data_IF_685836875168
#
_entry.id   IF_685836875168
#
_cell.length_a   1.000
_cell.length_b   1.000
_cell.length_c   1.000
_cell.angle_alpha   90.00
_cell.angle_beta   90.00
_cell.angle_gamma   90.00
#
_symmetry.space_group_name_H-M   'P 1'
#
loop_
_entity.id
_entity.type
_entity.pdbx_description
1 polymer ?
#
# COMPACT_ATOMS: atom_id res chain seq x y z
N UNK A 1 7.12 -15.92 2.92
CA UNK A 1 7.54 -14.37 3.45
C UNK A 1 7.34 -13.99 4.58
N UNK A 2 5.80 -14.43 4.98
CA UNK A 2 5.54 -14.17 6.53
C UNK A 2 6.39 -13.68 7.27
N UNK A 3 7.49 -14.72 7.64
CA UNK A 3 8.16 -14.90 8.44
C UNK A 3 9.52 -13.88 8.62
N UNK A 4 9.62 -12.71 7.18
CA UNK A 4 10.74 -12.22 6.86
C UNK A 4 9.69 -10.77 7.57
N UNK A 5 9.00 -10.76 7.69
CA UNK A 5 8.07 -9.49 8.17
C UNK A 5 8.31 -9.61 9.81
N UNK A 6 8.52 -10.46 10.58
CA UNK A 6 8.67 -10.40 11.71
C UNK A 6 9.97 -10.32 11.90
N UNK A 7 10.82 -10.20 11.15
CA UNK A 7 12.35 -9.64 10.98
C UNK A 7 12.66 -8.63 11.67
N UNK A 8 13.64 -8.58 13.01
CA UNK A 8 14.18 -7.47 13.42
C UNK A 8 15.11 -6.28 12.40
N UNK A 9 15.43 -7.21 11.02
CA UNK A 9 16.54 -6.50 10.48
C UNK A 9 15.37 -5.83 9.12
N UNK A 10 15.40 -4.69 9.39
CA UNK A 10 14.68 -4.12 8.23
C UNK A 10 14.96 -4.20 6.81
N UNK A 11 16.02 -4.44 6.31
CA UNK A 11 16.17 -4.73 4.93
C UNK A 11 15.70 -5.99 4.68
N UNK A 12 15.37 -7.15 5.71
CA UNK A 12 14.81 -8.42 5.23
C UNK A 12 13.04 -7.74 5.01
N UNK A 13 13.10 -6.84 5.91
CA UNK A 13 11.29 -6.70 6.06
C UNK A 13 11.25 -6.33 4.62
N UNK A 14 11.77 -5.00 4.07
CA UNK A 14 12.06 -4.30 3.46
C UNK A 14 11.75 -5.25 1.86
N UNK A 15 12.55 -5.71 1.62
CA UNK A 15 12.65 -7.05 0.75
C UNK A 15 11.38 -8.22 0.66
N UNK A 16 11.34 -8.37 1.73
CA UNK A 16 9.89 -9.25 1.94
C UNK A 16 8.89 -8.30 1.45
N UNK A 17 8.38 -6.94 1.97
CA UNK A 17 7.33 -6.26 1.01
C UNK A 17 7.42 -5.98 -0.28
N UNK A 18 9.06 -5.54 -1.16
CA UNK A 18 8.85 -5.28 -2.15
C UNK A 18 8.14 -6.61 -2.90
N UNK A 19 8.56 -7.95 -2.59
CA UNK A 19 8.40 -9.28 -3.03
C UNK A 19 7.00 -9.62 -3.26
N UNK A 20 6.17 -9.02 -1.88
CA UNK A 20 4.93 -9.10 -1.76
C UNK A 20 3.92 -8.22 -2.44
N UNK A 21 4.62 -6.76 -2.90
CA UNK A 21 4.11 -6.29 -3.14
C UNK A 21 4.21 -6.34 -5.11
N UNK A 22 5.11 -6.77 -5.64
CA UNK A 22 5.26 -7.05 -7.28
C UNK A 22 4.32 -8.55 -7.58
N UNK A 23 3.99 -9.40 -6.21
CA UNK A 23 3.16 -10.52 -6.72
C UNK A 23 1.68 -9.58 -6.86
N UNK A 24 1.43 -9.05 -5.94
CA UNK A 24 0.12 -7.98 -5.77
C UNK A 24 0.21 -7.56 -7.26
N UNK A 25 1.07 -6.78 -7.84
CA UNK A 25 1.22 -6.21 -8.79
C UNK A 25 0.87 -6.91 -10.07
N UNK A 26 1.71 -7.99 -10.32
CA UNK A 26 1.42 -8.95 -11.10
C UNK A 26 0.08 -9.74 -11.05
N UNK A 27 -0.99 -9.94 -10.06
CA UNK A 27 -1.99 -10.41 -10.22
C UNK A 27 -2.97 -9.26 -10.49
N UNK A 28 -2.77 -7.99 -10.44
CA UNK A 28 -3.75 -6.51 -10.90
C UNK A 28 -3.58 -6.49 -12.33
N UNK A 29 -2.20 -6.90 -13.19
CA UNK A 29 -2.48 -6.73 -14.45
C UNK A 29 -2.88 -7.55 -15.55
N UNK A 30 -3.50 -8.80 -14.67
CA UNK A 30 -4.30 -9.68 -15.21
C UNK A 30 -5.76 -9.79 -14.89
N UNK A 31 -5.85 -8.31 -13.85
CA UNK A 31 -7.17 -8.16 -13.44
C UNK A 31 -7.90 -7.35 -14.34
N UNK A 32 -9.41 -6.97 -15.04
CA UNK A 32 -9.96 -5.92 -15.73
C UNK A 32 -10.14 -4.58 -14.51
N UNK A 33 -10.03 -3.51 -15.07
CA UNK A 33 -9.76 -1.85 -14.40
C UNK A 33 -11.52 -2.14 -13.89
N UNK A 34 -11.52 -1.34 -12.63
CA UNK A 34 -12.09 -1.44 -11.74
C UNK A 34 -13.62 -2.48 -10.68
N UNK A 35 -12.33 -3.70 -11.20
CA UNK A 35 -12.85 -4.91 -10.46
C UNK A 35 -11.82 -5.16 -9.21
N UNK A 36 -12.03 -5.91 -8.24
CA UNK A 36 -11.24 -6.59 -7.20
C UNK A 36 -10.58 -7.83 -7.55
N UNK A 37 -9.15 -7.59 -6.99
CA UNK A 37 -8.15 -8.91 -7.33
C UNK A 37 -8.86 -9.68 -6.61
N UNK A 38 -8.55 -10.69 -7.45
CA UNK A 38 -8.93 -12.46 -6.53
C UNK A 38 -7.68 -12.63 -5.51
N UNK A 39 -6.48 -12.13 -5.85
CA UNK A 39 -5.27 -12.12 -4.50
C UNK A 39 -5.77 -11.47 -3.39
N UNK A 40 -6.42 -10.47 -3.59
CA UNK A 40 -7.33 -9.88 -2.22
C UNK A 40 -7.32 -10.90 -0.81
N UNK A 41 -8.67 -12.23 -1.66
CA UNK A 41 -8.70 -12.87 -0.28
C UNK A 41 -7.77 -13.83 -0.21
N UNK A 42 -6.47 -14.27 -0.90
CA UNK A 42 -5.55 -14.77 -0.72
C UNK A 42 -4.73 -14.49 0.29
N UNK A 43 -4.33 -13.09 0.43
CA UNK A 43 -3.46 -12.05 1.26
C UNK A 43 -4.40 -12.14 2.70
N UNK A 44 -5.56 -12.18 2.78
CA UNK A 44 -6.36 -11.62 3.80
C UNK A 44 -6.58 -13.20 4.74
N UNK A 45 -6.72 -14.39 3.99
CA UNK A 45 -7.23 -15.31 4.54
C UNK A 45 -5.82 -16.05 4.97
N UNK A 46 -4.66 -15.65 4.17
CA UNK A 46 -3.69 -16.36 4.41
C UNK A 46 -2.39 -15.62 5.41
N UNK A 47 -3.26 -14.27 5.84
CA UNK A 47 -2.82 -13.74 7.47
C UNK A 47 -1.85 -12.65 6.57
N UNK A 48 -1.36 -12.10 5.32
CA UNK A 48 -0.60 -11.45 5.17
C UNK A 48 -0.75 -10.40 5.28
N UNK A 49 -1.71 -9.97 4.82
CA UNK A 49 -3.10 -8.50 5.39
C UNK A 49 -2.21 -8.03 6.63
N UNK A 50 -2.41 -8.98 7.74
CA UNK A 50 -2.33 -8.61 9.25
C UNK A 50 -0.94 -8.49 9.40
N UNK A 51 0.09 -9.13 8.81
CA UNK A 51 1.52 -8.49 8.49
C UNK A 51 2.00 -7.59 8.15
N UNK A 52 1.24 -7.01 7.51
CA UNK A 52 1.72 -5.85 6.30
C UNK A 52 0.80 -4.52 7.61
N UNK A 53 -0.16 -4.87 7.86
CA UNK A 53 -0.05 -3.65 8.48
C UNK A 53 0.72 -3.40 9.90
N UNK A 54 0.93 -4.67 10.57
CA UNK A 54 1.83 -4.59 11.98
C UNK A 54 3.24 -4.13 11.34
N UNK A 55 3.32 -3.99 9.73
CA UNK A 55 5.12 -3.42 9.47
C UNK A 55 4.55 -2.05 9.03
N UNK A 56 3.58 -1.70 8.76
CA UNK A 56 2.72 -0.15 8.64
C UNK A 56 3.21 0.32 9.73
N UNK A 57 2.31 -0.06 11.35
CA UNK A 57 2.32 0.42 12.06
C UNK A 57 3.76 0.17 12.80
N UNK A 58 4.49 -0.09 12.71
CA UNK A 58 5.66 -0.36 13.06
C UNK A 58 6.52 0.57 13.27
N UNK A 59 6.24 1.92 14.04
CA UNK A 59 7.20 3.06 14.20
C UNK A 59 8.52 3.13 14.62
N UNK A 60 9.08 1.97 14.75
CA UNK A 60 11.03 1.72 15.43
C UNK A 60 11.35 1.89 14.24
N UNK A 61 11.03 1.40 12.87
CA UNK A 61 11.70 1.24 11.68
C UNK A 61 12.26 2.77 10.97
N UNK A 62 13.34 2.72 10.61
CA UNK A 62 14.18 4.22 10.73
C UNK A 62 13.96 4.37 8.92
N UNK A 63 14.05 3.11 8.02
CA UNK A 63 13.85 2.99 6.75
C UNK A 63 12.60 3.47 6.58
N UNK A 64 12.12 5.10 6.11
CA UNK A 64 10.52 4.90 5.47
C UNK A 64 10.26 4.37 4.49
N UNK A 65 11.25 4.23 3.30
CA UNK A 65 11.16 3.31 2.25
C UNK A 65 10.23 2.17 2.62
N UNK A 66 10.07 1.05 3.77
CA UNK A 66 9.35 -0.01 4.23
C UNK A 66 8.06 0.95 4.31
N UNK A 67 7.45 1.47 4.87
CA UNK A 67 6.15 2.61 4.92
C UNK A 67 5.59 2.84 3.74
N UNK A 68 6.17 3.40 2.53
CA UNK A 68 5.82 3.35 1.59
C UNK A 68 5.86 2.06 0.66
N UNK A 69 6.53 1.11 0.78
CA UNK A 69 6.24 -0.02 -0.25
C UNK A 69 4.74 -1.12 0.54
N UNK A 70 4.81 -0.60 1.62
CA UNK A 70 3.27 -1.41 2.49
C UNK A 70 2.46 -0.48 2.38
N UNK A 71 2.22 0.53 2.26
CA UNK A 71 1.23 1.20 1.81
C UNK A 71 0.40 1.05 0.22
N UNK A 72 1.80 1.28 -0.64
CA UNK A 72 1.69 0.78 -2.33
C UNK A 72 0.79 -0.39 -2.10
N UNK A 73 1.44 -1.79 -1.57
CA UNK A 73 1.17 -3.15 -1.42
C UNK A 73 -0.24 -3.44 -0.61
N UNK A 74 -0.85 -2.47 0.53
CA UNK A 74 -2.12 -2.32 0.97
C UNK A 74 -2.97 -1.57 -0.44
N UNK A 75 -2.78 -0.66 -0.61
CA UNK A 75 -3.49 -0.13 -1.41
C UNK A 75 -4.23 -0.69 -2.95
N UNK A 76 -2.71 -1.34 -3.41
CA UNK A 76 -3.51 -2.37 -4.50
C UNK A 76 -4.16 -3.34 -4.37
N UNK A 77 -4.02 -4.09 -2.68
CA UNK A 77 -4.76 -5.59 -2.79
C UNK A 77 -6.13 -5.12 -2.20
N UNK A 78 -6.59 -3.26 -1.83
CA UNK A 78 -7.69 -2.54 -1.84
C UNK A 78 -7.90 -1.86 -2.99
N UNK A 79 -7.74 -2.27 -4.14
CA UNK A 79 -8.23 -1.42 -5.33
C UNK A 79 -9.49 -1.55 -5.52
N UNK A 80 -10.40 -0.57 -5.91
CA UNK A 80 -11.73 -0.69 -6.01
C UNK A 80 -12.71 -1.68 -4.87
N UNK A 81 -12.05 -1.54 -3.75
CA UNK A 81 -12.57 -2.30 -2.59
C UNK A 81 -12.58 -1.44 -0.88
N UNK A 82 -12.85 -0.95 -0.20
CA UNK A 82 -12.97 -0.11 1.23
C UNK A 82 -11.80 -0.23 2.12
N UNK A 83 -11.21 0.96 2.11
CA UNK A 83 -9.77 0.18 3.17
C UNK A 83 -10.31 0.28 4.26
N UNK A 84 -9.88 -0.57 5.30
CA UNK A 84 -10.57 -0.58 6.86
C UNK A 84 -9.69 0.58 7.47
N UNK A 85 -10.70 1.01 8.30
CA UNK A 85 -10.51 2.14 9.14
C UNK A 85 -9.63 2.42 9.81
N UNK A 86 -8.95 1.39 10.52
CA UNK A 86 -7.46 1.42 11.27
C UNK A 86 -6.82 1.73 10.88
N UNK A 87 -6.66 1.54 9.08
CA UNK A 87 -5.17 1.65 8.91
C UNK A 87 -5.67 2.86 7.69
N UNK A 88 -6.68 2.88 6.93
CA UNK A 88 -6.94 3.89 5.97
C UNK A 88 -6.30 4.99 5.83
N UNK A 89 -6.40 5.82 6.62
CA UNK A 89 -5.84 6.92 6.94
C UNK A 89 -4.50 7.06 6.31
N UNK A 90 -3.27 6.23 7.18
CA UNK A 90 -2.13 5.98 7.19
C UNK A 90 -1.73 5.69 5.41
N UNK A 91 -2.14 5.04 5.13
CA UNK A 91 -1.93 4.40 3.81
C UNK A 91 -2.47 5.35 2.73
N UNK A 92 -3.58 6.04 2.50
CA UNK A 92 -3.64 7.49 1.89
C UNK A 92 -2.59 8.40 2.19
N UNK A 93 -2.75 8.97 3.39
CA UNK A 93 -1.49 10.13 3.56
C UNK A 93 0.07 9.39 3.15
N UNK A 94 0.27 8.41 3.01
CA UNK A 94 1.42 7.86 2.62
C UNK A 94 1.89 7.76 1.38
N UNK A 95 0.60 7.22 0.25
CA UNK A 95 0.70 7.18 -1.12
C UNK A 95 0.55 8.46 -1.73
N UNK A 96 -0.22 9.14 -0.79
CA UNK A 96 -0.53 11.06 -1.09
C UNK A 96 0.80 11.65 -1.09
N UNK A 97 1.98 11.66 -0.07
CA UNK A 97 3.14 12.23 -0.76
C UNK A 97 3.98 11.26 -1.21
N UNK A 98 3.84 10.25 -1.48
CA UNK A 98 4.69 9.45 -3.08
C UNK A 98 4.40 10.15 -4.30
N UNK A 99 3.06 10.66 -4.47
CA UNK A 99 2.56 11.44 -5.75
C UNK A 99 3.37 12.40 -5.82
N UNK A 100 3.79 13.28 -5.15
CA UNK A 100 5.08 14.22 -5.32
C UNK A 100 6.51 13.77 -5.25
N UNK A 101 6.60 12.48 -5.72
CA UNK A 101 7.99 12.08 -5.65
C UNK A 101 9.24 12.31 -6.68
N UNK A 102 10.21 12.47 -6.90
CA UNK A 102 10.82 13.46 -7.54
C UNK A 102 11.21 11.70 -8.90
N UNK A 103 11.08 10.57 -8.18
CA UNK A 103 11.52 9.74 -9.19
C UNK A 103 9.86 9.56 -9.68
N UNK A 104 10.03 9.89 -11.20
CA UNK A 104 8.83 10.16 -11.50
C UNK A 104 7.90 8.76 -11.66
N UNK A 105 8.52 7.30 -11.89
CA UNK A 105 8.50 6.18 -11.46
C UNK A 105 7.69 5.74 -10.60
N UNK A 106 8.28 6.16 -9.38
CA UNK A 106 7.63 6.15 -8.18
C UNK A 106 6.17 7.07 -7.96
N UNK A 107 5.89 8.14 -8.65
CA UNK A 107 4.95 9.21 -8.31
C UNK A 107 3.80 8.54 -9.11
N UNK A 108 3.97 8.54 -10.69
CA UNK A 108 3.58 7.47 -11.26
C UNK A 108 2.62 6.60 -10.70
N UNK A 109 3.46 5.50 -10.17
CA UNK A 109 2.80 4.35 -9.34
C UNK A 109 1.66 4.59 -8.32
N UNK A 110 1.79 5.29 -7.69
CA UNK A 110 1.33 6.19 -6.07
C UNK A 110 0.18 6.42 -6.91
N UNK A 111 0.43 7.56 -7.90
CA UNK A 111 -0.86 7.90 -8.66
C UNK A 111 -2.10 6.62 -9.28
N UNK A 112 -1.15 5.59 -9.84
CA UNK A 112 -2.22 4.86 -10.12
C UNK A 112 -2.74 3.75 -8.56
N UNK A 113 -1.98 3.61 -7.64
CA UNK A 113 -2.79 2.78 -6.54
C UNK A 113 -3.94 3.80 -6.22
N UNK A 114 -3.67 5.26 -6.27
CA UNK A 114 -4.39 5.94 -5.18
C UNK A 114 -5.71 6.16 -6.26
N UNK A 115 -6.06 6.09 -7.77
CA UNK A 115 -6.65 5.81 -8.67
C UNK A 115 -7.60 5.04 -8.40
N UNK A 116 -6.93 3.45 -8.46
CA UNK A 116 -7.85 2.59 -8.08
C UNK A 116 -8.25 2.41 -6.47
N UNK A 117 -7.60 3.29 -5.60
CA UNK A 117 -8.55 3.30 -4.41
C UNK A 117 -9.80 4.41 -4.78
N UNK A 118 -9.81 5.09 -5.52
CA UNK A 118 -10.79 5.81 -5.92
C UNK A 118 -11.84 5.66 -6.56
N UNK A 119 -11.78 4.32 -7.30
CA UNK A 119 -12.83 3.55 -7.75
C UNK A 119 -13.77 2.89 -6.54
N UNK A 120 -13.86 3.31 -5.35
CA UNK A 120 -14.61 3.31 -4.11
C UNK A 120 -14.77 3.86 -4.14
N UNK A 121 -16.12 4.51 -3.75
CA UNK A 121 -16.71 5.73 -3.42
C UNK A 121 -16.61 5.83 -1.49
N UNK A 122 -16.38 4.89 -0.70
CA UNK A 122 -16.20 4.74 0.56
C UNK A 122 -14.71 5.56 1.49
N UNK A 123 -13.75 5.35 0.22
CA UNK A 123 -12.41 5.85 0.30
C UNK A 123 -12.34 7.64 0.36
N UNK A 124 -13.27 7.74 -0.67
CA UNK A 124 -13.47 9.40 -1.40
C UNK A 124 -13.33 10.00 -0.07
N UNK A 125 -14.08 10.70 1.18
CA UNK A 125 -13.69 11.24 1.61
C UNK A 125 -12.36 11.56 2.53
N UNK A 126 -11.86 10.72 2.58
CA UNK A 126 -10.11 10.49 2.81
C UNK A 126 -9.58 10.61 2.08
N UNK A 127 -9.58 10.45 1.06
CA UNK A 127 -8.84 10.33 0.03
C UNK A 127 -9.00 12.08 -0.39
N UNK A 128 -9.86 13.49 -0.39
CA UNK A 128 -10.37 14.45 -0.37
C UNK A 128 -9.77 15.60 0.88
N UNK A 129 -10.27 14.59 2.15
CA UNK A 129 -10.08 15.04 3.47
C UNK A 129 -8.71 15.58 3.73
N UNK A 130 -7.83 14.82 3.36
CA UNK A 130 -5.66 15.04 3.53
C UNK A 130 -5.42 16.18 2.37
N UNK A 131 -4.94 17.22 2.72
CA UNK A 131 -4.19 17.66 2.13
C UNK A 131 -3.23 17.24 1.46
N UNK A 132 -3.03 17.65 -0.22
CA UNK A 132 -1.72 17.31 -0.36
C UNK A 132 -0.48 17.60 0.11
N UNK A 133 0.41 17.10 0.60
CA UNK A 133 1.38 18.03 1.13
C UNK A 133 2.43 18.11 0.58
N UNK A 134 2.59 19.39 0.17
CA UNK A 134 3.51 20.06 -0.52
C UNK A 134 4.48 19.82 -0.69
N UNK A 135 5.72 18.49 0.11
CA UNK A 135 6.47 18.10 -0.08
C UNK A 135 6.85 16.71 0.54
N UNK A 136 8.07 16.01 0.18
CA UNK A 136 8.45 14.82 0.45
C UNK A 136 9.47 15.37 1.64
N UNK A 137 9.44 14.48 2.98
CA UNK A 137 10.58 15.07 3.49
C UNK A 137 11.68 14.11 3.82
#
# INVERSE_FOLDING_TARGET
MRRLLDSSNEMCVKVAVEIIERIIKASQEQSSLGVQIDIKKMIENDGTLDKLVNVLQNYEYQDQEINQVVSLAIGQVFNAAPLPKEFRNEVILTIKKMTNNEDQKISSVAIGVLAGLADCQDNHSDILSSNYPATIA
#
